data_IF_661944578829
#
_entry.id   IF_661944578829
#
_cell.length_a   1.000
_cell.length_b   1.000
_cell.length_c   1.000
_cell.angle_alpha   90.00
_cell.angle_beta   90.00
_cell.angle_gamma   90.00
#
_symmetry.space_group_name_H-M   'P 1'
#
loop_
_entity.id
_entity.type
_entity.pdbx_description
1 polymer ?
#
# COMPACT_ATOMS: atom_id res chain seq x y z
N UNK A 1 -12.61 5.44 -6.51
CA UNK A 1 -12.75 4.54 -7.16
C UNK A 1 -13.03 4.61 -7.74
N UNK A 2 -14.61 4.21 -7.97
CA UNK A 2 -15.95 4.36 -8.99
C UNK A 2 -15.34 5.78 -10.33
N UNK A 3 -15.55 6.53 -10.11
CA UNK A 3 -15.34 7.37 -11.21
C UNK A 3 -14.01 7.19 -11.68
N UNK A 4 -13.25 7.18 -11.12
CA UNK A 4 -11.01 6.99 -12.03
C UNK A 4 -11.40 5.74 -13.09
N UNK A 5 -10.11 6.45 -14.37
CA UNK A 5 -10.12 5.32 -15.07
C UNK A 5 -9.30 4.14 -14.50
N UNK A 6 -8.83 3.22 -15.07
CA UNK A 6 -7.63 2.50 -14.15
C UNK A 6 -6.50 2.80 -14.42
N UNK A 7 -6.48 3.74 -15.17
CA UNK A 7 -4.63 4.45 -15.01
C UNK A 7 -4.56 5.59 -13.80
N UNK A 8 -5.57 6.47 -13.71
CA UNK A 8 -5.82 7.24 -12.08
C UNK A 8 -5.69 6.48 -11.11
N UNK A 9 -6.84 5.11 -11.19
CA UNK A 9 -6.53 4.60 -10.04
C UNK A 9 -4.83 3.55 -10.06
N UNK A 10 -4.55 3.35 -10.69
CA UNK A 10 -3.05 3.03 -10.33
C UNK A 10 -1.86 4.27 -9.84
N UNK A 11 -2.54 5.21 -10.40
CA UNK A 11 -1.57 6.30 -10.16
C UNK A 11 -2.01 6.75 -8.65
N UNK A 12 -2.72 6.59 -8.56
CA UNK A 12 -3.05 6.68 -6.99
C UNK A 12 -3.24 5.88 -6.43
N UNK A 13 -3.00 4.66 -6.28
CA UNK A 13 -2.63 3.64 -5.41
C UNK A 13 -0.92 3.73 -5.02
N UNK A 14 -0.75 3.98 -6.54
CA UNK A 14 1.18 4.06 -6.49
C UNK A 14 1.73 5.19 -5.26
N UNK A 15 0.95 6.51 -5.72
CA UNK A 15 0.88 7.27 -4.74
C UNK A 15 0.91 7.33 -3.04
N UNK A 16 -0.20 6.66 -2.96
CA UNK A 16 -0.51 6.30 -1.55
C UNK A 16 0.42 4.95 -1.09
N UNK A 17 0.96 4.01 -1.88
CA UNK A 17 2.27 3.15 -1.80
C UNK A 17 3.47 4.01 -1.25
N UNK A 18 3.70 4.74 -1.90
CA UNK A 18 4.91 5.64 -1.90
C UNK A 18 4.84 6.42 -0.61
N UNK A 19 3.57 7.39 -0.35
CA UNK A 19 3.67 8.03 1.09
C UNK A 19 4.00 7.07 2.56
N UNK A 20 3.45 6.31 2.14
CA UNK A 20 3.34 5.07 3.33
C UNK A 20 5.04 4.34 3.40
N UNK A 21 5.73 4.21 2.16
CA UNK A 21 7.05 3.80 1.63
C UNK A 21 7.66 5.00 2.39
N UNK A 22 7.62 6.01 2.76
CA UNK A 22 8.30 6.89 2.83
C UNK A 22 8.30 7.75 4.04
N UNK A 23 7.15 7.34 4.77
CA UNK A 23 6.87 7.27 5.98
C UNK A 23 7.38 6.13 6.74
N UNK A 24 7.18 5.16 6.40
CA UNK A 24 7.86 4.41 7.26
C UNK A 24 9.47 4.31 7.36
N UNK A 25 10.14 4.64 5.94
CA UNK A 25 11.64 5.03 6.13
C UNK A 25 11.70 6.20 7.40
N UNK A 26 10.84 7.02 7.63
CA UNK A 26 10.86 7.95 8.33
C UNK A 26 10.96 7.42 9.79
N UNK A 27 9.88 6.38 10.31
CA UNK A 27 9.64 5.89 11.08
C UNK A 27 10.90 4.88 11.98
N UNK A 28 11.17 4.17 10.90
CA UNK A 28 12.50 3.22 10.89
C UNK A 28 13.86 3.82 10.98
N UNK A 29 13.99 5.27 11.88
CA UNK A 29 15.07 6.07 11.78
C UNK A 29 16.27 5.95 10.49
N UNK A 30 14.98 6.26 8.89
CA UNK A 30 16.02 6.16 7.78
C UNK A 30 16.30 4.90 7.35
N UNK A 31 16.24 3.94 8.05
CA UNK A 31 16.54 2.19 7.51
C UNK A 31 15.83 2.16 6.49
N UNK A 32 16.01 1.47 5.13
CA UNK A 32 15.51 1.13 4.18
C UNK A 32 15.13 0.16 4.22
N UNK A 33 14.86 -0.80 5.24
CA UNK A 33 14.64 -2.76 5.38
C UNK A 33 13.00 -1.99 5.34
N UNK A 34 12.38 -1.64 5.72
CA UNK A 34 10.58 -1.28 6.01
C UNK A 34 10.25 -1.22 4.59
N UNK A 35 10.96 0.16 4.12
CA UNK A 35 10.13 0.92 2.82
C UNK A 35 10.97 -0.11 1.71
N UNK A 36 11.77 -0.74 1.64
CA UNK A 36 11.96 -1.71 0.58
C UNK A 36 10.89 -2.79 0.74
N UNK A 37 10.45 -3.32 1.76
CA UNK A 37 9.64 -4.33 2.14
C UNK A 37 8.20 -3.72 1.15
N UNK A 38 7.38 -2.88 1.75
CA UNK A 38 6.50 -2.35 0.80
C UNK A 38 6.90 -2.05 -0.77
N UNK A 39 7.93 -1.86 -1.03
CA UNK A 39 7.84 -1.26 -2.42
C UNK A 39 7.93 -2.88 -3.12
N UNK A 40 8.99 -3.63 -2.60
CA UNK A 40 9.10 -4.73 -3.21
C UNK A 40 7.57 -5.84 -3.39
N UNK A 41 6.64 -5.69 -2.47
CA UNK A 41 5.47 -6.15 -2.56
C UNK A 41 3.92 -5.56 -3.22
N UNK A 42 4.61 -4.65 -3.52
CA UNK A 42 4.01 -3.62 -4.48
C UNK A 42 4.09 -3.88 -5.67
N UNK A 43 5.33 -4.06 -6.13
CA UNK A 43 5.93 -4.25 -7.10
C UNK A 43 6.56 -5.64 -8.42
N UNK A 44 6.87 -6.48 -7.23
CA UNK A 44 6.61 -8.08 -7.47
C UNK A 44 5.84 -9.22 -7.50
N UNK A 45 4.64 -9.01 -6.97
CA UNK A 45 3.65 -9.99 -7.10
C UNK A 45 2.78 -9.98 -8.54
N UNK A 46 2.30 -10.56 -9.24
CA UNK A 46 1.61 -10.69 -10.38
C UNK A 46 0.49 -9.26 -10.31
N UNK A 47 1.09 -8.29 -11.07
CA UNK A 47 0.48 -7.08 -10.33
C UNK A 47 -0.76 -7.13 -10.67
N UNK A 48 -1.45 -7.58 -11.95
CA UNK A 48 -2.87 -7.57 -12.26
C UNK A 48 -3.44 -8.18 -11.32
N UNK A 49 -3.17 -9.47 -11.27
CA UNK A 49 -4.04 -10.37 -9.97
C UNK A 49 -3.68 -9.61 -8.88
N UNK A 50 -2.90 -9.17 -8.35
CA UNK A 50 -3.20 -8.00 -6.84
C UNK A 50 -3.95 -6.97 -6.58
N UNK A 51 -3.48 -5.95 -7.79
CA UNK A 51 -4.09 -5.20 -8.22
C UNK A 51 -6.22 -5.31 -8.36
N UNK A 52 -6.20 -6.10 -8.61
CA UNK A 52 -7.80 -6.46 -9.01
C UNK A 52 -8.36 -6.87 -7.46
N UNK A 53 -7.46 -7.46 -6.85
CA UNK A 53 -7.80 -8.24 -5.33
C UNK A 53 -8.00 -6.74 -4.52
N UNK A 54 -7.26 -6.03 -4.66
CA UNK A 54 -6.94 -4.66 -4.28
C UNK A 54 -8.47 -3.97 -4.31
N UNK A 55 -8.96 -3.86 -5.59
CA UNK A 55 -9.98 -2.90 -6.39
C UNK A 55 -11.53 -3.93 -5.65
N UNK A 56 -11.45 -5.35 -5.18
CA UNK A 56 -12.50 -5.97 -5.00
C UNK A 56 -12.62 -6.04 -3.63
N UNK A 57 -11.23 -5.88 -2.77
CA UNK A 57 -11.44 -5.06 -1.31
C UNK A 57 -11.71 -3.55 -1.13
N UNK A 58 -11.69 -2.90 -1.89
CA UNK A 58 -12.12 -1.41 -1.75
C UNK A 58 -13.33 -1.58 -1.88
N UNK A 59 -13.94 -2.26 -2.96
CA UNK A 59 -15.41 -2.09 -3.42
C UNK A 59 -16.56 -2.58 -2.47
N UNK A 60 -15.57 -3.70 -1.59
CA UNK A 60 -16.46 -4.11 0.06
C UNK A 60 -16.39 -3.23 1.17
N UNK A 61 -15.42 -2.00 1.24
CA UNK A 61 -14.97 -1.51 2.58
C UNK A 61 -15.74 -0.15 1.95
N UNK A 62 -16.75 0.24 0.83
CA UNK A 62 -17.11 1.63 0.29
C UNK A 62 -16.92 2.86 1.71
N UNK A 63 -17.07 2.56 2.85
CA UNK A 63 -16.89 3.74 3.75
C UNK A 63 -15.41 3.93 4.64
N UNK A 64 -14.41 2.69 4.03
CA UNK A 64 -12.89 3.32 4.44
C UNK A 64 -12.44 3.81 3.24
N UNK A 65 -11.65 4.75 3.96
CA UNK A 65 -10.57 5.35 3.23
C UNK A 65 -9.35 4.33 2.33
N UNK A 66 -8.92 4.36 1.23
CA UNK A 66 -8.31 3.64 0.34
C UNK A 66 -7.15 3.55 1.25
N UNK A 67 -6.19 4.78 1.46
CA UNK A 67 -4.91 4.90 2.13
C UNK A 67 -5.37 4.38 3.52
N UNK A 68 -6.47 4.39 4.41
CA UNK A 68 -6.08 3.49 5.49
C UNK A 68 -6.06 1.64 5.28
N UNK A 69 -7.22 1.57 3.92
CA UNK A 69 -7.42 -0.04 3.60
C UNK A 69 -5.51 -0.44 3.04
N UNK A 70 -5.39 0.36 2.06
CA UNK A 70 -3.71 -0.23 1.85
C UNK A 70 -2.69 -0.22 3.11
N UNK A 71 -2.81 0.69 4.27
CA UNK A 71 -1.89 0.71 5.32
C UNK A 71 -2.21 -1.08 6.07
N UNK A 72 -3.27 -0.81 6.02
CA UNK A 72 -3.79 -2.39 6.47
C UNK A 72 -3.18 -3.72 6.10
N UNK A 73 -3.15 -3.80 4.82
CA UNK A 73 -2.35 -4.38 3.67
C UNK A 73 -1.08 -4.74 4.20
N UNK A 74 -0.49 -3.61 3.74
CA UNK A 74 0.90 -2.96 3.99
C UNK A 74 1.36 -3.64 4.94
N UNK A 75 0.53 -3.37 6.55
CA UNK A 75 1.05 -3.93 7.73
C UNK A 75 0.81 -5.34 7.90
N UNK A 76 -0.04 -5.99 6.99
CA UNK A 76 0.14 -7.76 7.54
C UNK A 76 1.24 -7.95 6.65
N UNK A 77 1.69 -7.73 5.39
CA UNK A 77 2.78 -8.07 4.93
C UNK A 77 4.25 -7.76 5.63
N UNK A 78 4.44 -6.15 5.74
CA UNK A 78 5.75 -5.57 5.98
C UNK A 78 5.58 -5.79 7.29
N UNK A 79 4.80 -5.97 8.18
CA UNK A 79 4.39 -5.71 9.85
C UNK A 79 5.01 -4.37 10.00
N UNK A 80 4.14 -3.80 11.20
CA UNK A 80 4.22 -2.68 12.07
C UNK A 80 5.74 -1.11 12.32
N UNK A 81 5.22 -0.08 12.11
CA UNK A 81 6.25 0.35 11.97
C UNK A 81 6.86 0.67 13.14
N UNK A 82 8.28 0.67 13.38
CA UNK A 82 8.67 0.77 14.73
C UNK A 82 8.74 0.13 15.91
N UNK A 83 8.74 -1.31 15.00
CA UNK A 83 8.61 -2.13 16.67
C UNK A 83 10.28 -2.73 16.82
N UNK A 84 10.75 -1.77 17.48
CA UNK A 84 11.98 -2.14 18.73
C UNK A 84 11.74 -3.05 19.44
N UNK A 85 12.08 -4.31 19.07
CA UNK A 85 12.13 -5.53 20.47
C UNK A 85 13.87 -5.07 20.45
#
# INVERSE_FOLDING_TARGET
MENMSAEEQNAYISGVVEGLAFARWLADERDETGMQCIWNWYLHSDQRARFNAQMDWFEKHPEQQVSTLMYALIREECGEQGSRR
#
